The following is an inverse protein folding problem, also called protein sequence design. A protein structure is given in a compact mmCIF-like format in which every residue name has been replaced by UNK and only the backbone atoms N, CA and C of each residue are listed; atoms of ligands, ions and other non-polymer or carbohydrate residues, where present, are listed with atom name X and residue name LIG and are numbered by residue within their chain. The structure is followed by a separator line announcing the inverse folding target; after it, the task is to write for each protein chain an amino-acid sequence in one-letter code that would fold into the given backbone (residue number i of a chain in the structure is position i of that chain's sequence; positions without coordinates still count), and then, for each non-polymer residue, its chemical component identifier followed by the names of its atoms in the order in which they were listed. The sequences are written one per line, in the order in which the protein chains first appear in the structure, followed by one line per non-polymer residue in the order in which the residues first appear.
data_IF_705703315198
#
_entry.id   IF_705703315198
#
_cell.length_a   1.000
_cell.length_b   1.000
_cell.length_c   1.000
_cell.angle_alpha   90.00
_cell.angle_beta   90.00
_cell.angle_gamma   90.00
#
_symmetry.space_group_name_H-M   'P 1'
#
loop_
_entity.id
_entity.type
_entity.pdbx_description
1 polymer ?
#
# COMPACT_ATOMS: atom_id res chain seq x y z
N UNK A 1 -6.90 -7.58 -4.69
CA UNK A 1 -7.17 -8.03 -6.40
C UNK A 1 -6.63 -9.26 -6.54
N UNK A 2 -5.13 -9.56 -5.64
CA UNK A 2 -4.64 -10.81 -5.56
C UNK A 2 -5.41 -12.06 -5.07
N UNK A 3 -6.39 -11.80 -3.80
CA UNK A 3 -6.96 -12.53 -3.05
C UNK A 3 -8.27 -13.12 -3.92
N UNK A 4 -8.67 -12.02 -5.00
CA UNK A 4 -9.64 -12.47 -5.58
C UNK A 4 -9.48 -13.63 -6.82
N UNK A 5 -7.88 -13.68 -6.89
CA UNK A 5 -7.62 -14.50 -8.18
C UNK A 5 -7.18 -15.76 -7.65
N UNK A 6 -6.15 -15.84 -6.41
CA UNK A 6 -6.10 -16.96 -5.61
C UNK A 6 -6.74 -18.02 -5.05
N UNK A 7 -7.76 -16.88 -4.23
CA UNK A 7 -8.94 -17.71 -3.48
C UNK A 7 -10.56 -17.25 -3.61
N UNK A 8 -10.40 -18.22 -5.05
CA UNK A 8 -12.00 -16.93 -5.50
C UNK A 8 -13.01 -17.37 -4.50
N UNK A 9 -13.33 -18.65 -4.19
CA UNK A 9 -14.49 -18.96 -3.19
C UNK A 9 -14.43 -18.44 -2.16
N UNK A 10 -13.31 -18.57 -1.27
CA UNK A 10 -13.19 -18.23 0.07
C UNK A 10 -13.34 -16.65 0.40
N UNK A 11 -12.80 -16.01 -0.28
CA UNK A 11 -12.17 -14.34 -0.62
C UNK A 11 -13.84 -13.74 -1.09
N UNK A 12 -14.28 -14.27 -2.40
CA UNK A 12 -15.73 -13.94 -2.62
C UNK A 12 -16.71 -13.84 -1.25
N UNK A 13 -16.97 -15.08 -0.52
CA UNK A 13 -18.04 -15.55 0.43
C UNK A 13 -17.41 -14.03 1.38
N UNK A 14 -16.40 -13.88 1.95
CA UNK A 14 -15.53 -12.87 2.74
C UNK A 14 -15.88 -11.56 2.49
N UNK A 15 -15.92 -11.14 1.14
CA UNK A 15 -16.45 -9.76 0.65
C UNK A 15 -17.34 -8.89 1.02
N UNK A 16 -16.97 -8.78 2.41
CA UNK A 16 -18.36 -7.40 2.49
C UNK A 16 -18.06 -6.40 2.42
N UNK A 17 -19.20 -5.23 1.99
CA UNK A 17 -18.99 -3.76 1.85
C UNK A 17 -18.76 -3.24 3.38
N UNK A 18 -18.97 -3.64 4.62
CA UNK A 18 -18.74 -3.62 5.77
C UNK A 18 -17.37 -3.45 6.44
N UNK A 19 -16.77 -4.73 5.99
CA UNK A 19 -15.20 -5.02 5.65
C UNK A 19 -14.67 -3.68 4.94
N UNK A 20 -14.99 -3.80 4.10
CA UNK A 20 -14.28 -2.66 2.67
C UNK A 20 -14.08 -1.64 3.34
N UNK A 21 -15.15 -0.97 3.59
CA UNK A 21 -15.24 0.46 4.92
C UNK A 21 -14.47 0.42 6.05
N UNK A 22 -14.18 -0.41 6.50
CA UNK A 22 -13.56 -0.64 8.07
C UNK A 22 -11.67 -0.76 7.19
N UNK A 23 -11.27 -1.67 6.39
CA UNK A 23 -10.06 -1.16 5.86
C UNK A 23 -9.75 -0.01 5.25
N UNK A 24 -10.77 0.76 4.45
CA UNK A 24 -10.54 2.11 4.19
C UNK A 24 -10.60 3.11 5.45
N UNK A 25 -11.64 2.90 5.86
CA UNK A 25 -11.17 3.85 7.55
C UNK A 25 -9.78 3.80 8.00
N UNK A 26 -9.56 2.39 8.13
CA UNK A 26 -8.23 2.40 9.11
C UNK A 26 -7.14 2.26 8.54
N UNK A 27 -6.72 2.72 6.61
CA UNK A 27 -5.85 3.30 6.53
C UNK A 27 -5.71 5.06 6.24
N UNK A 28 -6.89 5.24 6.21
CA UNK A 28 -7.44 6.74 6.49
C UNK A 28 -6.42 7.18 7.86
N UNK A 29 -7.17 6.51 9.25
CA UNK A 29 -7.01 6.86 10.63
C UNK A 29 -5.41 6.19 10.62
N UNK A 30 -5.01 5.16 9.91
CA UNK A 30 -3.25 5.12 10.48
C UNK A 30 -2.72 5.94 9.64
N UNK A 31 -3.19 6.98 8.20
CA UNK A 31 -2.28 7.81 7.56
C UNK A 31 -2.06 8.81 7.99
N UNK A 32 -3.19 9.58 9.07
CA UNK A 32 -3.69 10.71 9.79
C UNK A 32 -2.99 10.90 10.91
N UNK A 33 -2.79 9.40 11.69
CA UNK A 33 -1.83 9.65 13.18
C UNK A 33 -0.76 9.10 12.92
N UNK A 34 0.23 8.98 11.99
CA UNK A 34 1.65 8.58 11.18
C UNK A 34 1.89 9.96 10.79
N UNK A 35 0.84 10.98 10.19
CA UNK A 35 1.36 11.65 9.45
C UNK A 35 1.09 13.70 9.91
N UNK A 36 0.03 13.93 10.46
CA UNK A 36 -0.59 15.07 11.23
C UNK A 36 -0.09 15.10 12.44
N UNK A 37 0.49 14.26 13.43
CA UNK A 37 0.56 14.55 14.40
C UNK A 37 2.95 15.06 14.14
N UNK A 38 3.30 13.84 13.30
CA UNK A 38 4.75 14.42 13.00
C UNK A 38 4.96 15.52 12.34
N UNK A 39 3.76 16.44 11.35
CA UNK A 39 4.12 17.47 10.78
C UNK A 39 3.35 18.59 11.75
N UNK A 40 2.57 18.69 12.20
CA UNK A 40 2.17 19.58 13.10
C UNK A 40 2.76 19.86 13.98
N UNK A 41 3.40 18.85 15.21
CA UNK A 41 4.18 18.88 16.13
C UNK A 41 5.48 18.84 16.59
N UNK A 42 6.53 18.34 14.97
CA UNK A 42 7.88 18.82 15.45
C UNK A 42 8.00 20.22 15.34
N UNK A 43 7.35 20.94 15.47
CA UNK A 43 7.97 22.39 15.56
C UNK A 43 7.79 22.59 17.25
N UNK A 44 6.65 21.85 17.54
CA UNK A 44 6.97 22.28 19.18
C UNK A 44 8.18 21.28 20.17
N UNK A 45 8.20 20.14 19.13
CA UNK A 45 9.31 19.19 19.84
C UNK A 45 10.88 19.66 19.89
N UNK A 46 11.06 20.36 18.68
CA UNK A 46 12.19 21.12 18.36
C UNK A 46 12.46 21.98 19.11
N UNK A 47 11.59 22.77 19.31
CA UNK A 47 11.27 24.18 20.20
C UNK A 47 11.53 25.43 19.12
N UNK A 48 12.11 25.05 18.28
CA UNK A 48 11.95 26.21 16.67
C UNK A 48 11.31 25.46 15.35
N UNK A 49 10.78 26.72 14.67
CA UNK A 49 10.44 26.13 13.38
C UNK A 49 11.84 26.74 12.20
N UNK A 50 12.64 25.55 11.90
CA UNK A 50 13.21 25.96 11.12
C UNK A 50 13.26 26.21 9.35
N UNK A 51 11.44 26.03 9.27
CA UNK A 51 11.06 26.57 7.93
C UNK A 51 11.31 28.19 7.65
N UNK A 52 12.00 28.62 6.42
CA UNK A 52 11.73 29.64 6.13
C UNK A 52 10.72 30.53 5.76
N UNK A 53 10.19 31.93 5.95
CA UNK A 53 9.06 32.11 6.36
C UNK A 53 8.29 32.05 4.79
N UNK A 54 9.19 32.47 3.71
CA UNK A 54 8.45 32.35 2.47
C UNK A 54 8.78 30.98 1.67
N UNK A 55 8.83 30.00 2.36
CA UNK A 55 9.16 28.55 1.81
C UNK A 55 8.15 27.51 2.50
N UNK A 56 7.63 26.73 2.28
CA UNK A 56 6.57 25.23 2.61
C UNK A 56 7.15 24.37 2.63
N UNK A 57 7.94 24.03 3.14
CA UNK A 57 8.57 22.22 3.32
C UNK A 57 8.47 21.81 4.57
N UNK A 58 8.40 20.12 4.92
CA UNK A 58 8.45 19.84 5.81
C UNK A 58 9.32 19.59 6.73
N UNK A 59 9.62 20.15 8.28
CA UNK A 59 10.50 20.29 8.95
C UNK A 59 11.17 18.95 9.25
N UNK A 60 10.40 18.22 9.77
CA UNK A 60 11.12 16.47 9.76
C UNK A 60 11.75 16.03 8.88
N UNK A 61 11.61 16.52 7.57
CA UNK A 61 12.30 15.74 6.51
C UNK A 61 13.65 16.81 6.30
N UNK A 62 13.40 17.58 6.45
CA UNK A 62 15.14 18.08 6.45
C UNK A 62 16.41 16.91 6.59
N UNK A 63 15.87 16.38 8.00
CA UNK A 63 16.99 15.00 8.58
C UNK A 63 16.91 13.89 7.33
N UNK A 64 18.17 13.34 6.84
CA UNK A 64 18.70 13.01 5.54
C UNK A 64 17.94 10.90 6.30
N UNK A 65 18.26 11.56 7.39
CA UNK A 65 17.98 10.06 7.80
C UNK A 65 16.42 9.41 7.99
N UNK A 66 16.24 10.48 8.58
CA UNK A 66 14.42 10.32 8.78
C UNK A 66 13.49 10.67 7.70
N UNK A 67 14.23 11.27 6.23
CA UNK A 67 13.36 11.24 4.98
C UNK A 67 13.30 9.76 4.29
N UNK A 68 14.97 9.46 4.57
CA UNK A 68 15.24 8.19 3.86
C UNK A 68 14.56 6.82 4.64
N UNK A 69 14.29 6.59 5.97
CA UNK A 69 13.33 5.65 6.44
C UNK A 69 12.29 5.72 6.05
N UNK A 70 11.35 7.04 6.06
CA UNK A 70 10.51 7.18 5.01
C UNK A 70 9.79 6.87 4.02
N UNK A 71 10.83 7.17 3.43
CA UNK A 71 10.81 6.52 1.85
C UNK A 71 10.98 5.36 1.84
N UNK A 72 11.27 4.62 2.51
CA UNK A 72 11.68 3.24 2.59
C UNK A 72 10.23 2.61 3.20
N UNK A 73 9.64 2.83 4.33
CA UNK A 73 8.26 2.46 5.08
C UNK A 73 7.33 2.84 3.70
N UNK A 74 7.00 4.26 3.65
CA UNK A 74 5.80 4.66 2.95
C UNK A 74 5.82 4.33 1.32
N UNK A 75 7.11 4.08 0.62
CA UNK A 75 7.25 4.15 -1.03
C UNK A 75 7.65 2.38 -1.12
N UNK A 76 9.02 2.37 -0.44
CA UNK A 76 9.93 1.05 -1.15
C UNK A 76 8.98 -0.02 -0.89
N UNK A 77 8.78 -0.52 0.19
CA UNK A 77 8.11 -1.11 0.66
C UNK A 77 6.70 -1.95 0.66
N UNK A 78 5.98 -0.47 0.18
CA UNK A 78 4.36 -1.20 -0.71
C UNK A 78 4.72 -1.57 -2.04
N UNK A 79 5.74 -0.59 -2.63
CA UNK A 79 6.13 -0.97 -4.01
C UNK A 79 6.61 -2.34 -4.01
N UNK A 80 7.46 -2.87 -3.42
CA UNK A 80 7.97 -4.37 -3.66
C UNK A 80 7.08 -5.15 -3.32
N UNK A 81 5.74 -4.81 -2.02
CA UNK A 81 4.71 -5.91 -1.98
C UNK A 81 4.06 -5.53 -3.22
N UNK A 82 3.69 -4.77 -3.64
CA UNK A 82 2.91 -4.50 -4.79
C UNK A 82 3.29 -4.95 -5.99
N UNK A 83 4.84 -5.28 -6.38
CA UNK A 83 5.36 -5.75 -7.52
C UNK A 83 5.53 -7.51 -7.29
N UNK A 84 6.03 -7.88 -6.10
CA UNK A 84 5.55 -9.37 -5.97
C UNK A 84 3.79 -10.14 -5.62
N UNK A 85 2.99 -9.13 -5.14
CA UNK A 85 1.82 -9.37 -5.38
C UNK A 85 1.31 -9.55 -7.16
N UNK A 86 1.46 -8.57 -7.83
CA UNK A 86 1.33 -8.50 -9.40
C UNK A 86 1.64 -9.88 -9.96
N UNK A 87 3.45 -10.37 -9.67
CA UNK A 87 3.89 -11.43 -10.14
C UNK A 87 3.24 -12.10 -9.85
N UNK A 88 3.08 -12.81 -8.75
CA UNK A 88 2.01 -13.57 -8.48
C UNK A 88 0.21 -13.78 -9.47
N UNK A 89 0.14 -12.33 -9.24
CA UNK A 89 -1.34 -12.99 -10.31
C UNK A 89 -1.12 -12.97 -11.51
N UNK A 90 0.01 -12.68 -12.12
CA UNK A 90 0.40 -13.23 -13.40
C UNK A 90 0.83 -14.24 -14.15
N UNK A 91 1.56 -14.80 -12.98
CA UNK A 91 1.80 -16.66 -12.47
C UNK A 91 0.71 -17.40 -12.83
N UNK A 92 -0.43 -16.59 -11.95
CA UNK A 92 -1.75 -17.66 -11.63
C UNK A 92 -3.12 -17.13 -12.77
N UNK A 93 -2.50 -16.46 -13.50
CA UNK A 93 -3.35 -15.92 -14.66
C UNK A 93 -2.76 -16.95 -15.72
N UNK A 94 -1.62 -16.78 -16.28
CA UNK A 94 -0.86 -17.56 -17.06
C UNK A 94 -1.17 -18.95 -17.22
N UNK A 95 -1.20 -20.07 -15.77
CA UNK A 95 -1.51 -21.36 -15.84
C UNK A 95 -3.28 -21.48 -15.79
N UNK A 96 -3.89 -20.67 -15.61
CA UNK A 96 -5.55 -20.36 -15.77
C UNK A 96 -5.42 -20.48 -17.11
N UNK A 97 -4.85 -19.72 -18.05
CA UNK A 97 -4.98 -19.85 -19.60
C UNK A 97 -4.10 -20.92 -20.24
N UNK A 98 -3.02 -21.31 -19.56
CA UNK A 98 -2.86 -23.12 -20.37
C UNK A 98 -4.16 -23.90 -19.74
N UNK A 99 -4.58 -24.01 -18.98
CA UNK A 99 -5.74 -25.31 -18.15
C UNK A 99 -6.79 -25.06 -19.41
N UNK A 100 -7.10 -23.86 -19.49
CA UNK A 100 -8.28 -23.68 -20.28
C UNK A 100 -8.23 -23.97 -22.30
N UNK A 101 -7.25 -24.06 -22.47
CA UNK A 101 -6.36 -24.44 -23.71
C UNK A 101 -6.26 -25.93 -23.55
N UNK A 102 -5.60 -26.32 -22.80
CA UNK A 102 -5.57 -27.88 -22.52
C UNK A 102 -7.16 -28.49 -22.58
N UNK A 103 -7.65 -28.10 -21.95
CA UNK A 103 -9.03 -28.37 -22.26
C UNK A 103 -9.73 -28.23 -23.05
N UNK A 104 -9.69 -27.40 -24.21
CA UNK A 104 -10.53 -27.30 -25.54
C UNK A 104 -9.66 -28.52 -26.44
N UNK A 105 -8.64 -28.33 -26.28
CA UNK A 105 -7.54 -29.50 -26.84
C UNK A 105 -8.10 -30.82 -27.02
N UNK A 106 -8.18 -31.50 -25.41
CA UNK A 106 -8.60 -32.76 -25.56
C UNK A 106 -10.25 -33.21 -25.43
N UNK A 107 -11.22 -32.02 -26.18
CA UNK A 107 -11.93 -32.16 -26.45
C UNK A 107 -12.41 -32.56 -27.72
N UNK A 108 -11.52 -32.01 -28.79
CA UNK A 108 -11.32 -32.31 -30.35
C UNK A 108 -11.10 -33.66 -30.63
#
# INVERSE_FOLDING_TARGET
RYFSVTRPLTYRAKRTTKRAMTMICLAWSISIILWAPAILFWQYIVGERTVQPNECYIQFLSEPIITFCTAIAAFYLPVTIMAILFWKIYQETEKRAKEVQGLKGSGA
#
